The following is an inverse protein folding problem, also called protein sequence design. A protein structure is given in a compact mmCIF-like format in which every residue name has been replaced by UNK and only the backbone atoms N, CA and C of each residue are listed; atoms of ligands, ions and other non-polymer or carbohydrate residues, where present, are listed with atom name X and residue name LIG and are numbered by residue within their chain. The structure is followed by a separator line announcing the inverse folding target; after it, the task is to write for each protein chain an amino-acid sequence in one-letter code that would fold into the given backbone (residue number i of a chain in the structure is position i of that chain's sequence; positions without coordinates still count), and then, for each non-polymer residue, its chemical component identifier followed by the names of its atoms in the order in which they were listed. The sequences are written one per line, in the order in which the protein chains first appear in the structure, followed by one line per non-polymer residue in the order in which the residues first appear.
data_IF_892566165334
#
_entry.id   IF_892566165334
#
_cell.length_a   1.000
_cell.length_b   1.000
_cell.length_c   1.000
_cell.angle_alpha   90.00
_cell.angle_beta   90.00
_cell.angle_gamma   90.00
#
_symmetry.space_group_name_H-M   'P 1'
#
loop_
_entity.id
_entity.type
_entity.pdbx_description
1 polymer ?
#
# COMPACT_ATOMS: atom_id res chain seq x y z
N UNK A 1 6.92 -16.01 -4.86
CA UNK A 1 6.93 -14.83 -4.19
C UNK A 1 6.35 -14.56 -2.88
N UNK A 2 6.79 -14.05 -2.14
CA UNK A 2 5.95 -13.71 -0.44
C UNK A 2 4.98 -12.61 -0.84
N UNK A 3 5.25 -11.84 -1.48
CA UNK A 3 4.31 -10.00 -1.73
C UNK A 3 3.83 -11.27 -3.12
N UNK A 4 3.55 -11.77 -3.98
CA UNK A 4 2.93 -12.09 -5.09
C UNK A 4 1.83 -11.88 -5.07
N UNK A 5 0.81 -12.31 -3.65
CA UNK A 5 -0.36 -12.20 -3.96
C UNK A 5 -0.55 -10.48 -4.40
N UNK A 6 -0.45 -9.38 -3.26
CA UNK A 6 -0.37 -8.16 -2.93
C UNK A 6 -0.32 -7.34 -4.76
N UNK A 7 0.99 -8.19 -5.60
CA UNK A 7 1.49 -7.57 -6.27
C UNK A 7 0.67 -7.64 -7.63
N UNK A 8 -0.24 -9.04 -7.72
CA UNK A 8 -0.53 -9.37 -8.56
C UNK A 8 -2.56 -8.41 -8.12
N UNK A 9 -2.98 -8.70 -7.10
CA UNK A 9 -3.75 -7.41 -6.65
C UNK A 9 -3.97 -5.86 -7.48
N UNK A 10 -2.66 -5.41 -6.92
CA UNK A 10 -2.32 -3.95 -7.62
C UNK A 10 -2.07 -4.15 -9.09
N UNK A 11 -1.63 -5.08 -10.01
CA UNK A 11 -1.19 -5.19 -11.16
C UNK A 11 -2.82 -5.21 -11.99
N UNK A 12 -3.65 -5.94 -11.22
CA UNK A 12 -4.88 -6.55 -11.96
C UNK A 12 -5.57 -5.17 -11.65
N UNK A 13 -5.40 -4.30 -10.72
CA UNK A 13 -6.45 -2.87 -10.21
C UNK A 13 -6.35 -2.13 -11.42
N UNK A 14 -4.45 -1.81 -11.77
CA UNK A 14 -3.97 -0.97 -12.84
C UNK A 14 -4.48 -1.30 -14.03
N UNK A 15 -5.05 -2.67 -14.46
CA UNK A 15 -5.64 -3.36 -15.87
C UNK A 15 -6.90 -3.23 -16.13
N UNK A 16 -7.44 -2.77 -14.99
CA UNK A 16 -9.63 -2.29 -14.64
C UNK A 16 -9.60 -0.90 -14.38
N UNK A 17 -8.08 0.11 -14.49
CA UNK A 17 -8.33 1.26 -14.02
C UNK A 17 -7.92 2.15 -15.22
N UNK A 18 -7.12 1.52 -16.30
CA UNK A 18 -6.73 1.99 -17.90
C UNK A 18 -4.77 2.55 -16.91
N UNK A 19 -4.22 2.02 -16.27
CA UNK A 19 -3.15 2.10 -15.85
C UNK A 19 -3.42 3.05 -14.44
N UNK A 20 -4.53 3.79 -14.45
CA UNK A 20 -4.51 4.58 -12.95
C UNK A 20 -3.75 4.35 -11.87
N UNK A 21 -2.22 4.89 -11.74
CA UNK A 21 -1.90 4.29 -10.15
C UNK A 21 -3.18 5.04 -8.95
N UNK A 22 -3.36 6.41 -8.95
CA UNK A 22 -3.58 7.09 -8.14
C UNK A 22 -5.19 6.38 -7.56
N UNK A 23 -5.84 4.92 -8.20
CA UNK A 23 -6.76 4.53 -8.57
C UNK A 23 -7.03 3.57 -7.41
N UNK A 24 -5.27 3.10 -7.46
CA UNK A 24 -4.63 1.79 -6.86
C UNK A 24 -4.11 2.43 -5.70
N UNK A 25 -4.05 3.07 -5.29
CA UNK A 25 -2.69 3.44 -4.28
C UNK A 25 -3.15 2.24 -3.11
N UNK A 26 -4.50 2.22 -2.49
CA UNK A 26 -4.45 1.54 -0.98
C UNK A 26 -3.99 -0.23 -1.72
N UNK A 27 -3.99 -0.58 -3.21
CA UNK A 27 -3.24 -1.84 -3.34
C UNK A 27 -1.88 -1.77 -3.42
N UNK A 28 -1.70 -0.76 -3.81
CA UNK A 28 0.28 -0.02 -3.92
C UNK A 28 0.73 -0.15 -2.70
N UNK A 29 -0.09 0.26 -1.66
CA UNK A 29 0.24 0.40 0.20
C UNK A 29 0.70 -0.82 0.40
N UNK A 30 -0.91 -1.64 0.29
CA UNK A 30 -0.42 -3.18 1.01
C UNK A 30 0.48 -3.98 0.45
N UNK A 31 0.91 -3.95 -1.23
CA UNK A 31 2.29 -4.33 -1.66
C UNK A 31 3.66 -4.12 -1.44
N UNK A 32 3.49 -2.54 -1.18
CA UNK A 32 4.68 -1.95 -0.42
C UNK A 32 5.11 -2.40 1.41
N UNK A 33 3.81 -2.32 1.96
CA UNK A 33 3.71 -2.96 3.13
C UNK A 33 4.53 -4.39 3.54
N UNK A 34 3.89 -5.32 2.75
CA UNK A 34 4.42 -6.47 2.59
C UNK A 34 6.30 -6.69 2.13
N UNK A 35 6.55 -5.51 1.22
CA UNK A 35 8.05 -5.65 0.62
C UNK A 35 8.62 -5.22 2.31
N UNK A 36 7.67 -3.90 2.56
CA UNK A 36 9.28 -2.99 3.68
C UNK A 36 8.78 -3.81 4.70
N UNK A 37 8.11 -4.21 5.87
CA UNK A 37 7.73 -5.31 6.43
C UNK A 37 9.28 -6.30 6.64
N UNK A 38 9.49 -6.98 5.62
CA UNK A 38 10.08 -8.04 5.55
C UNK A 38 12.05 -7.35 4.93
N UNK A 39 11.81 -5.89 4.91
CA UNK A 39 13.00 -5.34 4.74
C UNK A 39 13.33 -4.22 5.96
N UNK A 40 12.99 -4.33 7.35
CA UNK A 40 12.99 -4.28 8.49
C UNK A 40 14.67 -4.92 9.05
N UNK A 41 14.85 -6.08 8.35
CA UNK A 41 16.29 -6.38 8.60
C UNK A 41 17.43 -5.66 7.32
N UNK A 42 17.27 -5.12 6.61
CA UNK A 42 17.88 -4.91 5.72
C UNK A 42 17.95 -3.85 4.25
N UNK A 43 17.51 -2.94 4.46
CA UNK A 43 16.88 -1.60 3.63
C UNK A 43 16.79 -0.57 4.69
N UNK A 44 17.61 0.66 4.16
CA UNK A 44 17.82 2.36 4.31
C UNK A 44 15.83 2.06 4.54
N UNK A 45 15.08 3.17 5.11
CA UNK A 45 13.56 2.64 5.56
C UNK A 45 13.41 4.20 4.61
N UNK A 46 12.93 4.57 3.38
CA UNK A 46 12.29 5.62 2.95
C UNK A 46 10.65 5.28 3.15
N UNK A 47 10.23 6.30 4.02
CA UNK A 47 9.15 6.00 4.82
C UNK A 47 8.16 6.46 3.29
N UNK A 48 6.98 5.16 3.89
CA UNK A 48 5.87 5.22 2.85
C UNK A 48 5.15 6.49 2.70
N UNK A 49 5.25 7.45 3.45
CA UNK A 49 5.02 9.15 3.41
C UNK A 49 5.74 9.75 2.45
N UNK A 50 7.09 9.20 2.05
CA UNK A 50 7.77 10.04 0.80
C UNK A 50 7.36 9.19 -0.11
N UNK A 51 7.14 8.41 -0.40
CA UNK A 51 6.35 7.43 -1.68
C UNK A 51 5.11 7.78 -2.27
N UNK A 52 4.22 9.08 -1.22
CA UNK A 52 3.11 9.45 -1.70
C UNK A 52 1.99 9.04 -1.19
N UNK A 53 2.33 8.20 -0.28
CA UNK A 53 1.23 7.30 0.40
C UNK A 53 0.54 7.88 1.90
N UNK A 54 1.11 9.07 2.21
CA UNK A 54 0.89 9.87 3.79
C UNK A 54 -0.59 9.98 3.99
N UNK A 55 -1.38 10.44 2.90
CA UNK A 55 -2.72 10.49 3.10
C UNK A 55 -3.67 9.32 3.85
N UNK A 56 -3.08 8.03 2.85
CA UNK A 56 -3.61 6.74 3.32
C UNK A 56 -2.94 6.39 4.79
N UNK A 57 -2.11 6.84 5.08
CA UNK A 57 -1.00 6.48 6.89
C UNK A 57 -2.02 7.22 7.81
N UNK A 58 -2.08 8.54 7.38
CA UNK A 58 -3.01 9.41 8.16
C UNK A 58 -4.89 9.06 8.61
N UNK A 59 -5.42 8.56 6.95
CA UNK A 59 -6.43 7.84 7.41
C UNK A 59 -6.57 6.88 7.95
N UNK A 60 -5.62 5.81 7.98
CA UNK A 60 -5.43 4.59 9.02
C UNK A 60 -5.49 4.60 10.08
N UNK A 61 -5.24 5.99 11.09
CA UNK A 61 -5.19 5.93 12.17
C UNK A 61 -6.60 6.65 12.52
N UNK A 62 -7.40 7.08 11.91
CA UNK A 62 -8.70 7.48 12.32
C UNK A 62 -9.99 6.66 12.00
N UNK A 63 -9.86 5.32 12.16
CA UNK A 63 -10.92 4.15 12.42
C UNK A 63 -10.87 2.99 13.19
N UNK A 64 -11.60 2.89 13.90
CA UNK A 64 -12.52 2.72 14.74
C UNK A 64 -12.59 2.92 16.54
N UNK A 65 -14.22 3.31 17.23
CA UNK A 65 -15.19 2.52 16.61
C UNK A 65 -16.35 3.42 17.16
N UNK A 66 -17.01 2.89 16.21
CA UNK A 66 -18.96 3.11 16.74
C UNK A 66 -19.67 4.39 16.57
N UNK A 67 -20.78 4.09 15.33
CA UNK A 67 -22.54 4.35 15.85
C UNK A 67 -23.10 3.53 15.28
N UNK A 68 -23.67 2.41 15.86
CA UNK A 68 -24.90 1.94 16.12
C UNK A 68 -26.35 2.94 16.72
#
# INVERSE_FOLDING_TARGET
GECSAFKERFMECLRHSGYESAACRQRAMAYLECRMDRRVQLMANEPLEKLGFKDLINEKSEEKPEKS
#
